data_IF_199008852308
#
_entry.id   IF_199008852308
#
_cell.length_a   1.000
_cell.length_b   1.000
_cell.length_c   1.000
_cell.angle_alpha   90.00
_cell.angle_beta   90.00
_cell.angle_gamma   90.00
#
_symmetry.space_group_name_H-M   'P 1'
#
loop_
_entity.id
_entity.type
_entity.pdbx_description
1 polymer ?
#
# COMPACT_ATOMS: atom_id res chain seq x y z
N UNK A 1 -12.16 42.18 -22.11
CA UNK A 1 -12.63 41.35 -20.96
C UNK A 1 -11.32 40.59 -20.95
N UNK A 2 -10.58 41.24 -19.78
CA UNK A 2 -9.39 40.63 -18.90
C UNK A 2 -9.76 39.26 -18.52
N UNK A 3 -9.73 37.87 -18.70
CA UNK A 3 -9.22 36.84 -17.78
C UNK A 3 -8.15 36.96 -17.00
N UNK A 4 -8.57 36.99 -15.62
CA UNK A 4 -8.19 37.42 -14.58
C UNK A 4 -7.13 35.89 -14.32
N UNK A 5 -6.03 35.49 -14.55
CA UNK A 5 -5.17 34.91 -14.28
C UNK A 5 -5.48 34.25 -12.76
N UNK A 6 -5.97 32.94 -12.88
CA UNK A 6 -6.29 31.94 -11.35
C UNK A 6 -4.91 32.06 -10.68
N UNK A 7 -4.62 32.74 -9.57
CA UNK A 7 -3.06 32.49 -8.97
C UNK A 7 -2.75 30.88 -8.59
N UNK A 8 -1.58 30.60 -9.41
CA UNK A 8 -1.24 29.14 -9.78
C UNK A 8 -1.68 28.62 -8.32
N UNK A 9 -2.34 27.19 -8.45
CA UNK A 9 -2.57 26.50 -7.12
C UNK A 9 -0.58 26.55 -6.69
N UNK A 10 -0.43 26.42 -5.52
CA UNK A 10 0.61 26.26 -5.00
C UNK A 10 0.66 25.14 -3.59
N UNK A 11 1.41 24.01 -3.48
CA UNK A 11 1.12 23.73 -2.43
C UNK A 11 2.14 24.39 -1.28
N UNK A 12 1.00 24.44 0.06
CA UNK A 12 1.32 24.97 1.43
C UNK A 12 2.81 24.62 1.29
N UNK A 13 3.84 25.18 2.20
CA UNK A 13 5.66 24.70 2.37
C UNK A 13 5.14 23.45 4.00
N UNK A 14 4.23 24.57 5.08
CA UNK A 14 4.01 23.58 5.68
C UNK A 14 2.96 22.50 5.88
N UNK A 15 2.99 21.98 4.67
CA UNK A 15 1.94 20.44 3.91
C UNK A 15 3.50 19.90 3.52
N UNK A 16 4.52 20.24 3.39
CA UNK A 16 5.73 19.13 2.35
C UNK A 16 6.67 18.99 4.01
N UNK A 17 7.57 17.73 3.81
CA UNK A 17 8.02 17.55 4.43
C UNK A 17 9.67 16.59 3.89
N UNK A 18 10.89 16.71 3.80
CA UNK A 18 11.65 16.85 2.78
C UNK A 18 13.07 15.84 3.66
N UNK A 19 12.89 15.05 3.18
CA UNK A 19 14.31 14.28 3.53
C UNK A 19 15.20 13.70 1.98
N UNK A 20 16.65 14.45 2.51
CA UNK A 20 17.59 14.21 1.37
C UNK A 20 18.42 13.43 1.41
N UNK A 21 19.29 12.54 0.65
CA UNK A 21 20.19 12.45 0.26
C UNK A 21 21.74 12.82 0.96
N UNK A 22 22.55 12.03 1.64
CA UNK A 22 23.46 12.11 2.71
C UNK A 22 23.84 13.14 1.71
N UNK A 23 25.02 14.20 2.11
CA UNK A 23 25.53 15.46 1.92
C UNK A 23 26.98 15.29 1.41
N UNK A 24 27.87 14.60 2.07
CA UNK A 24 28.84 13.26 1.60
C UNK A 24 28.26 12.41 0.90
N UNK A 25 27.48 12.15 0.00
CA UNK A 25 27.14 10.97 -0.48
C UNK A 25 27.57 11.43 -2.01
N UNK A 26 26.65 9.94 -2.63
CA UNK A 26 26.59 10.58 -4.20
C UNK A 26 25.34 11.77 -4.54
N UNK A 27 25.41 12.47 -5.47
CA UNK A 27 24.13 12.95 -6.13
C UNK A 27 22.55 12.45 -6.18
N UNK A 28 21.55 12.77 -5.81
CA UNK A 28 19.80 12.60 -5.68
C UNK A 28 20.13 11.53 -7.19
N UNK A 29 19.98 10.54 -6.85
CA UNK A 29 19.52 9.14 -8.29
C UNK A 29 18.15 9.42 -8.61
N UNK A 30 17.31 10.18 -7.73
CA UNK A 30 15.63 10.38 -8.54
C UNK A 30 14.94 11.46 -6.96
N UNK A 31 13.70 11.48 -7.44
CA UNK A 31 13.02 11.84 -6.42
C UNK A 31 11.66 10.78 -6.35
N UNK A 32 11.15 10.73 -5.08
CA UNK A 32 9.82 10.30 -4.38
C UNK A 32 9.40 11.09 -3.76
N UNK A 33 8.01 11.67 -4.40
CA UNK A 33 7.12 12.29 -4.19
C UNK A 33 6.00 11.06 -3.15
N UNK A 34 5.67 11.61 -2.00
CA UNK A 34 4.99 10.72 -1.41
C UNK A 34 3.65 11.43 -0.96
N UNK A 35 2.58 10.97 -1.41
CA UNK A 35 1.33 11.04 -1.21
C UNK A 35 0.27 10.68 -0.35
N UNK A 36 0.42 11.44 0.76
CA UNK A 36 -0.22 10.94 2.39
C UNK A 36 -1.69 10.69 2.19
N UNK A 37 -1.78 9.30 3.04
CA UNK A 37 -3.29 8.91 3.33
C UNK A 37 -4.22 9.98 4.01
N UNK A 38 -5.80 9.35 3.95
CA UNK A 38 -6.52 10.01 4.55
C UNK A 38 -5.89 10.27 5.95
N UNK A 39 -6.21 12.01 6.37
CA UNK A 39 -6.14 11.98 7.25
C UNK A 39 -4.59 12.49 8.24
N UNK A 40 -3.37 11.37 7.14
CA UNK A 40 -2.37 11.66 7.63
C UNK A 40 -1.65 13.00 7.62
N UNK A 41 -0.09 13.24 8.11
CA UNK A 41 0.52 14.28 7.65
C UNK A 41 2.06 13.77 7.34
N UNK A 42 2.66 14.47 6.98
CA UNK A 42 3.71 13.90 6.05
C UNK A 42 4.96 13.26 7.33
N UNK A 43 5.03 13.82 8.54
CA UNK A 43 5.63 13.09 9.69
C UNK A 43 5.61 11.13 9.75
N UNK A 44 4.31 10.93 9.56
CA UNK A 44 4.35 9.52 9.38
C UNK A 44 5.01 8.63 8.68
N UNK A 45 5.86 9.72 7.46
CA UNK A 45 6.56 8.90 6.85
C UNK A 45 8.15 9.18 6.98
N UNK A 46 8.80 9.51 8.14
CA UNK A 46 9.60 9.83 8.55
C UNK A 46 10.40 8.78 8.13
N UNK A 47 10.02 7.54 8.84
CA UNK A 47 11.27 6.25 8.95
C UNK A 47 11.10 5.63 7.17
N UNK A 48 10.19 5.73 6.34
CA UNK A 48 10.07 5.57 5.10
C UNK A 48 11.12 6.56 3.82
N UNK A 49 11.07 7.66 3.99
CA UNK A 49 11.59 8.77 3.74
C UNK A 49 12.83 8.54 3.86
N UNK A 50 13.41 8.79 5.45
CA UNK A 50 14.92 8.38 6.19
C UNK A 50 15.79 7.02 5.13
N UNK A 51 14.98 6.08 4.99
CA UNK A 51 15.78 4.71 4.50
C UNK A 51 15.79 5.36 2.66
N UNK A 52 14.87 5.43 2.09
CA UNK A 52 15.00 5.86 0.70
C UNK A 52 16.22 7.19 0.64
N UNK A 53 16.26 8.04 1.69
CA UNK A 53 17.39 8.53 1.89
C UNK A 53 18.67 8.51 2.08
N UNK A 54 18.48 7.35 2.57
CA UNK A 54 19.64 6.87 2.90
C UNK A 54 20.52 6.16 1.69
N UNK A 55 19.40 5.42 1.06
CA UNK A 55 19.89 4.92 -0.59
C UNK A 55 20.06 6.13 -1.84
N UNK A 56 20.46 7.50 -1.22
CA UNK A 56 20.13 8.52 -2.21
C UNK A 56 19.03 8.93 -3.12
N UNK A 57 17.73 8.18 -2.43
CA UNK A 57 16.83 9.12 -3.25
C UNK A 57 16.05 10.29 -2.46
N UNK A 58 15.97 11.63 -3.49
CA UNK A 58 15.21 12.57 -2.17
C UNK A 58 14.03 12.40 -2.33
N UNK A 59 13.70 12.22 -1.04
CA UNK A 59 11.96 11.70 -0.47
C UNK A 59 11.29 13.01 -0.17
N UNK A 60 9.88 13.70 -0.67
CA UNK A 60 9.19 14.37 -0.42
C UNK A 60 7.45 14.11 -0.17
N UNK A 61 7.34 14.47 0.96
CA UNK A 61 6.11 14.11 1.65
C UNK A 61 5.27 15.24 1.44
N UNK A 62 3.69 14.90 0.63
CA UNK A 62 2.97 15.71 0.55
C UNK A 62 1.94 15.43 1.78
N UNK A 63 1.25 16.54 2.00
CA UNK A 63 0.39 16.38 3.14
C UNK A 63 -0.93 16.86 2.91
N UNK A 64 -0.88 17.80 1.54
CA UNK A 64 -2.10 18.19 0.87
C UNK A 64 -2.86 17.55 0.68
N UNK A 65 -4.01 17.15 1.00
CA UNK A 65 -5.48 16.15 0.49
C UNK A 65 -5.75 16.63 -0.98
N UNK A 66 -5.35 15.46 -1.71
CA UNK A 66 -6.22 15.79 -3.52
C UNK A 66 -5.25 16.70 -3.98
N UNK A 67 -3.97 16.81 -4.27
CA UNK A 67 -3.08 18.02 -4.72
C UNK A 67 -3.51 18.27 -5.97
N UNK A 68 -3.26 19.70 -6.05
CA UNK A 68 -3.82 20.43 -7.77
C UNK A 68 -2.51 19.05 -8.41
N UNK A 69 -2.91 19.00 -9.74
CA UNK A 69 -1.87 18.65 -10.57
C UNK A 69 -0.33 19.34 -10.95
N UNK A 70 -0.93 21.10 -11.36
CA UNK A 70 -0.38 22.10 -11.63
C UNK A 70 0.78 22.36 -10.23
N UNK A 71 0.05 22.13 -8.83
CA UNK A 71 0.76 22.35 -7.71
C UNK A 71 1.67 21.47 -7.85
N UNK A 72 1.60 20.01 -8.26
CA UNK A 72 2.32 18.83 -7.95
C UNK A 72 3.46 19.42 -9.42
N UNK A 73 3.39 19.49 -10.47
CA UNK A 73 4.35 19.86 -11.38
C UNK A 73 5.34 20.81 -11.11
N UNK A 74 4.81 21.78 -10.64
CA UNK A 74 5.99 22.86 -9.87
C UNK A 74 6.88 22.39 -9.09
N UNK A 75 6.08 21.11 -8.09
CA UNK A 75 6.83 20.92 -7.20
C UNK A 75 8.20 19.77 -7.80
N UNK A 76 7.84 19.11 -8.61
CA UNK A 76 8.52 18.48 -9.71
C UNK A 76 9.39 19.06 -10.19
N UNK A 77 9.59 20.08 -10.69
CA UNK A 77 9.99 20.52 -11.74
C UNK A 77 11.71 21.41 -11.11
N UNK A 78 10.86 21.30 -9.56
CA UNK A 78 12.38 21.75 -8.32
C UNK A 78 13.20 21.37 -8.31
N UNK A 79 12.63 19.31 -8.31
CA UNK A 79 13.47 18.69 -8.01
C UNK A 79 14.12 17.60 -9.19
N UNK A 80 15.31 17.04 -8.50
CA UNK A 80 16.09 16.13 -9.21
C UNK A 80 14.92 14.71 -10.02
N UNK A 81 15.25 14.57 -11.18
CA UNK A 81 14.69 13.29 -11.75
C UNK A 81 15.54 12.39 -11.65
N UNK A 82 15.29 11.02 -12.40
CA UNK A 82 13.95 10.65 -12.88
C UNK A 82 12.52 10.96 -10.77
N UNK A 83 10.90 11.06 -11.56
CA UNK A 83 10.16 11.41 -10.34
C UNK A 83 9.37 10.23 -10.29
N UNK A 84 9.28 9.75 -9.43
CA UNK A 84 8.27 8.49 -9.01
C UNK A 84 7.16 9.10 -7.95
N UNK A 85 6.27 8.81 -8.10
CA UNK A 85 4.74 9.04 -7.27
C UNK A 85 4.82 7.86 -6.15
N UNK A 86 4.69 8.07 -5.02
CA UNK A 86 4.39 7.30 -3.85
C UNK A 86 2.49 7.20 -3.17
N UNK A 87 1.55 6.54 -3.66
CA UNK A 87 0.57 7.09 -2.88
C UNK A 87 0.55 5.38 -2.36
N UNK A 88 -0.40 6.57 -0.58
CA UNK A 88 -0.60 5.48 0.24
C UNK A 88 -2.18 5.93 0.25
N UNK A 89 -3.51 4.93 0.73
CA UNK A 89 -4.80 5.02 1.04
C UNK A 89 -5.50 5.66 -0.22
N UNK A 90 -6.02 6.69 0.14
CA UNK A 90 -6.37 8.04 -0.50
C UNK A 90 -4.91 8.38 -1.31
N UNK A 91 -3.95 8.75 -1.01
CA UNK A 91 -2.97 9.07 -1.48
C UNK A 91 -2.67 8.35 -2.75
N UNK A 92 -2.56 6.86 -2.63
CA UNK A 92 -2.79 5.99 -3.64
C UNK A 92 -3.75 6.06 -4.70
N UNK A 93 -5.01 6.63 -4.99
CA UNK A 93 -5.74 6.93 -5.79
C UNK A 93 -5.24 8.55 -6.40
N UNK A 94 -5.25 9.78 -5.63
CA UNK A 94 -4.58 10.65 -5.94
C UNK A 94 -3.33 10.67 -7.17
N UNK A 95 -2.80 9.54 -6.52
CA UNK A 95 -0.77 9.22 -7.07
C UNK A 95 -1.54 8.51 -8.51
N UNK A 96 -2.83 7.79 -8.53
CA UNK A 96 -2.83 6.71 -10.09
C UNK A 96 -3.66 8.11 -11.16
N UNK A 97 -3.82 8.90 -10.24
CA UNK A 97 -4.93 10.31 -10.81
C UNK A 97 -4.05 11.13 -11.86
N UNK A 98 -2.39 11.17 -10.96
CA UNK A 98 -2.07 12.97 -11.36
C UNK A 98 -0.69 11.83 -12.41
N UNK A 99 -0.78 10.12 -12.13
CA UNK A 99 0.30 9.86 -13.03
C UNK A 99 -0.28 9.90 -14.21
N UNK A 100 -1.33 9.80 -14.62
CA UNK A 100 -1.76 9.74 -15.69
C UNK A 100 -1.81 11.17 -16.89
N UNK A 101 -1.11 12.24 -16.00
CA UNK A 101 -1.37 13.68 -16.20
C UNK A 101 -0.04 14.43 -16.15
N UNK A 102 0.51 14.03 -15.22
CA UNK A 102 2.23 14.15 -15.03
C UNK A 102 3.10 13.47 -15.62
N UNK A 103 4.25 13.94 -16.08
CA UNK A 103 5.48 13.33 -16.42
C UNK A 103 6.05 12.62 -15.45
N UNK A 104 5.76 11.37 -15.12
CA UNK A 104 6.43 10.87 -13.92
C UNK A 104 7.13 9.21 -14.41
N UNK A 105 8.22 8.93 -14.11
CA UNK A 105 8.69 7.47 -14.10
C UNK A 105 8.20 6.32 -13.88
N UNK A 106 7.57 6.78 -12.71
CA UNK A 106 6.66 5.42 -12.73
C UNK A 106 5.60 6.14 -10.75
N UNK A 107 5.01 4.83 -10.90
CA UNK A 107 4.08 5.16 -9.65
C UNK A 107 4.25 3.51 -8.66
N UNK A 108 4.19 4.12 -7.39
CA UNK A 108 4.22 2.93 -6.12
C UNK A 108 2.70 3.26 -5.88
N UNK A 109 1.91 2.01 -5.58
CA UNK A 109 0.72 2.66 -4.91
C UNK A 109 0.53 1.04 -3.77
N UNK A 110 0.55 2.15 -2.46
CA UNK A 110 0.00 1.19 -1.29
C UNK A 110 -1.08 0.83 -0.69
N UNK A 111 -1.59 0.19 -0.26
CA UNK A 111 -2.78 -0.32 0.32
C UNK A 111 -3.78 0.46 0.10
N UNK A 112 -4.26 0.48 -1.26
CA UNK A 112 -5.16 1.06 -2.07
C UNK A 112 -6.54 0.42 -2.29
N UNK A 113 -7.47 1.92 -0.86
CA UNK A 113 -8.71 1.76 -0.45
C UNK A 113 -9.56 1.10 -1.79
N UNK A 114 -10.44 0.68 -1.46
CA UNK A 114 -11.78 -0.39 -1.70
C UNK A 114 -13.06 -0.09 -1.44
N UNK A 115 -14.12 -0.60 -2.18
CA UNK A 115 -15.50 -0.10 -1.63
C UNK A 115 -15.74 -1.33 -0.68
N UNK A 116 -14.81 -2.51 -0.62
CA UNK A 116 -15.38 -3.58 0.04
C UNK A 116 -15.04 -3.40 1.44
N UNK A 117 -14.23 -2.47 1.78
CA UNK A 117 -13.74 -2.56 3.25
C UNK A 117 -14.90 -2.51 4.52
N UNK A 118 -13.81 -2.59 5.54
CA UNK A 118 -14.75 -2.62 7.00
C UNK A 118 -15.23 -1.11 6.91
N UNK A 119 -16.14 -0.83 7.13
CA UNK A 119 -16.95 0.96 7.51
C UNK A 119 -16.93 1.06 8.84
N UNK A 120 -16.70 2.21 8.93
CA UNK A 120 -16.40 2.90 10.61
C UNK A 120 -15.58 2.08 11.68
N UNK A 121 -14.63 2.26 11.59
CA UNK A 121 -13.99 1.66 12.83
C UNK A 121 -14.31 2.42 13.90
N UNK A 122 -14.12 1.94 15.23
CA UNK A 122 -13.50 2.89 16.36
C UNK A 122 -11.85 3.60 16.36
N UNK A 123 -11.45 4.30 17.18
CA UNK A 123 -9.78 4.81 17.18
C UNK A 123 -9.07 3.80 17.24
N UNK A 124 -9.12 2.96 18.45
CA UNK A 124 -8.51 1.78 18.55
C UNK A 124 -8.51 0.78 17.25
N UNK A 125 -9.76 0.19 16.65
CA UNK A 125 -9.75 -0.69 16.03
C UNK A 125 -9.36 -0.06 14.30
N UNK A 126 -8.98 1.52 14.12
CA UNK A 126 -8.48 1.94 12.81
C UNK A 126 -7.33 1.86 13.28
N UNK A 127 -6.36 2.07 14.26
CA UNK A 127 -5.23 1.74 14.68
C UNK A 127 -4.51 0.10 14.33
N UNK A 128 -5.31 -0.60 15.10
CA UNK A 128 -5.15 -2.00 14.57
C UNK A 128 -5.13 -2.21 13.48
N UNK A 129 -6.16 -1.98 12.33
CA UNK A 129 -6.51 -1.97 11.37
C UNK A 129 -5.61 -1.34 9.94
N UNK A 130 -4.41 -0.63 10.35
CA UNK A 130 -3.60 0.27 9.90
C UNK A 130 -2.23 -0.57 9.78
N UNK A 131 -1.98 -0.94 11.24
CA UNK A 131 -0.87 -1.56 11.43
C UNK A 131 -0.69 -2.34 12.19
N UNK A 132 0.31 -3.59 12.85
CA UNK A 132 0.68 -4.21 13.61
C UNK A 132 1.91 -4.27 14.52
N UNK A 133 2.59 -2.85 13.68
CA UNK A 133 3.35 -2.43 14.13
C UNK A 133 3.07 -1.26 15.89
N UNK A 134 3.32 -1.62 16.80
CA UNK A 134 3.24 -0.77 17.95
C UNK A 134 3.65 0.62 17.75
N UNK A 135 4.64 0.62 17.41
CA UNK A 135 5.69 1.93 17.36
C UNK A 135 5.03 2.57 15.94
N UNK A 136 4.39 2.03 14.85
CA UNK A 136 4.15 2.92 14.14
C UNK A 136 2.40 3.42 14.45
N UNK A 137 1.61 2.64 15.34
CA UNK A 137 0.05 2.56 15.76
C UNK A 137 0.69 4.04 16.92
N UNK A 138 1.45 4.02 17.59
CA UNK A 138 2.11 5.66 18.05
C UNK A 138 2.73 7.00 17.13
N UNK A 139 2.50 6.76 15.99
CA UNK A 139 2.86 7.72 15.13
C UNK A 139 1.92 8.25 14.79
N UNK A 140 0.80 7.03 14.40
CA UNK A 140 -0.52 7.21 13.79
C UNK A 140 -1.08 8.57 14.97
N UNK A 141 -1.53 7.66 15.82
CA UNK A 141 -1.78 8.64 17.00
C UNK A 141 -1.71 9.97 17.44
N UNK A 142 -0.36 10.22 17.10
CA UNK A 142 0.31 11.73 16.73
C UNK A 142 0.05 12.61 15.90
N UNK A 143 -0.10 12.12 14.85
CA UNK A 143 0.65 12.51 13.04
C UNK A 143 -0.66 12.21 12.14
N UNK A 144 -1.95 11.87 12.73
CA UNK A 144 -3.37 11.83 12.24
C UNK A 144 -4.03 12.74 12.47
N UNK A 145 -5.04 13.36 11.52
CA UNK A 145 -6.24 14.37 11.76
C UNK A 145 -7.78 13.56 11.81
N UNK A 146 -8.81 14.41 11.65
CA UNK A 146 -10.09 13.80 12.59
C UNK A 146 -10.36 12.93 11.13
N UNK A 147 -10.07 13.53 9.77
CA UNK A 147 -10.35 12.47 8.10
C UNK A 147 -9.73 11.39 8.20
N UNK A 148 -8.54 10.61 9.20
CA UNK A 148 -8.55 9.10 8.91
C UNK A 148 -9.65 8.33 9.32
N UNK A 149 -10.98 8.86 9.95
CA UNK A 149 -12.09 7.88 9.84
C UNK A 149 -13.12 8.15 8.65
N UNK A 150 -12.80 9.08 7.58
CA UNK A 150 -13.66 9.42 6.63
C UNK A 150 -13.77 8.35 5.97
N UNK A 151 -14.92 7.70 5.29
CA UNK A 151 -15.91 6.81 4.69
C UNK A 151 -14.72 6.61 3.56
N UNK A 152 -14.11 5.30 3.34
CA UNK A 152 -13.78 4.59 2.25
C UNK A 152 -14.07 4.88 0.90
N UNK A 153 -15.72 4.30 1.01
CA UNK A 153 -16.74 4.04 0.32
C UNK A 153 -16.76 5.32 -0.68
N UNK A 154 -17.20 7.01 0.04
CA UNK A 154 -17.37 8.01 -0.32
C UNK A 154 -15.74 8.65 -1.00
N UNK A 155 -15.32 8.00 -1.13
CA UNK A 155 -13.57 8.37 -1.43
C UNK A 155 -13.70 7.52 -2.67
N UNK A 156 -13.58 6.41 -2.74
CA UNK A 156 -13.39 5.58 -3.76
C UNK A 156 -14.73 5.67 -4.70
N UNK A 157 -15.88 5.95 -4.01
CA UNK A 157 -16.83 6.37 -5.29
C UNK A 157 -17.03 7.12 -5.89
N UNK A 158 -15.99 8.51 -5.26
CA UNK A 158 -15.33 9.99 -6.13
C UNK A 158 -14.57 9.31 -7.06
N UNK A 159 -13.62 8.32 -7.43
CA UNK A 159 -12.34 8.15 -8.31
C UNK A 159 -12.68 7.09 -8.28
N UNK A 160 -13.49 6.19 -8.23
CA UNK A 160 -13.64 4.61 -9.33
C UNK A 160 -14.36 3.92 -10.04
N UNK A 161 -15.79 5.12 -10.21
CA UNK A 161 -16.93 5.15 -11.36
C UNK A 161 -16.15 5.60 -12.53
N UNK A 162 -15.21 6.25 -12.51
CA UNK A 162 -14.57 7.27 -14.11
C UNK A 162 -13.99 5.84 -15.05
N UNK A 163 -14.97 5.97 -16.46
CA UNK A 163 -14.29 5.60 -17.39
C UNK A 163 -12.33 5.48 -17.34
N UNK A 164 -11.46 6.12 -16.27
CA UNK A 164 -10.03 6.06 -15.94
C UNK A 164 -9.98 4.89 -15.47
N UNK A 165 -10.81 4.03 -15.77
CA UNK A 165 -9.83 2.24 -15.82
C UNK A 165 -8.77 1.37 -16.56
N UNK A 166 -8.41 2.43 -17.06
CA UNK A 166 -7.52 1.93 -18.29
C UNK A 166 -5.61 2.27 -17.61
N UNK A 167 -4.89 0.78 -18.06
CA UNK A 167 -3.82 0.96 -17.61
C UNK A 167 -3.16 2.14 -16.94
N UNK A 168 -2.24 2.44 -16.12
CA UNK A 168 -1.65 3.41 -16.29
C UNK A 168 -0.22 3.43 -17.17
N UNK A 169 0.01 5.12 -17.77
CA UNK A 169 0.85 4.89 -19.04
C UNK A 169 2.41 4.58 -18.63
N UNK A 170 2.69 4.36 -16.96
CA UNK A 170 3.94 4.44 -16.44
C UNK A 170 4.66 3.07 -15.88
N UNK A 171 4.99 2.63 -15.53
CA UNK A 171 5.50 1.49 -14.86
C UNK A 171 4.77 1.46 -13.22
N UNK A 172 3.79 0.30 -13.00
CA UNK A 172 3.22 0.75 -11.56
C UNK A 172 3.90 -0.68 -10.31
N UNK A 173 4.30 -0.08 -9.36
CA UNK A 173 4.66 -1.37 -8.05
C UNK A 173 3.25 -0.99 -7.20
N UNK A 174 2.52 -1.96 -6.96
CA UNK A 174 1.57 -2.71 -6.33
C UNK A 174 2.17 -3.50 -4.59
N UNK A 175 1.56 -3.00 -3.78
CA UNK A 175 2.19 -2.71 -2.18
C UNK A 175 0.71 -3.04 -1.79
N UNK A 176 0.51 -4.18 -0.92
CA UNK A 176 -0.68 -4.11 -0.20
C UNK A 176 -0.41 -5.30 0.81
N UNK A 177 -1.42 -5.59 2.22
CA UNK A 177 -0.91 -6.02 3.08
C UNK A 177 -2.20 -7.53 2.85
N UNK A 178 -1.62 -8.52 3.22
CA UNK A 178 -2.21 -9.98 2.97
C UNK A 178 -3.77 -9.86 4.16
N UNK A 179 -3.67 -9.45 5.21
CA UNK A 179 -4.61 -9.18 6.25
C UNK A 179 -4.83 -7.53 6.33
N UNK A 180 -5.27 -7.08 5.13
CA UNK A 180 -5.67 -5.54 5.26
C UNK A 180 -7.09 -5.75 5.45
N UNK A 181 -7.45 -5.23 6.38
CA UNK A 181 -9.40 -5.00 6.72
C UNK A 181 -9.80 -3.75 6.30
N UNK A 182 -8.94 -2.77 5.80
CA UNK A 182 -9.85 -1.36 5.52
C UNK A 182 -9.99 -1.61 3.97
N UNK A 183 -8.80 -2.38 3.03
CA UNK A 183 -8.93 -3.05 2.11
C UNK A 183 -8.54 -4.62 1.26
N UNK A 184 -9.89 -5.43 1.57
CA UNK A 184 -9.41 -6.33 1.30
C UNK A 184 -8.94 -6.99 0.38
N UNK A 185 -8.05 -7.77 0.61
CA UNK A 185 -6.54 -8.08 -0.51
C UNK A 185 -6.88 -8.07 -1.90
N UNK A 186 -8.35 -9.39 -1.81
CA UNK A 186 -8.61 -9.76 -3.08
C UNK A 186 -9.21 -8.72 -4.04
N UNK A 187 -9.93 -7.58 -3.50
CA UNK A 187 -10.51 -6.70 -4.10
C UNK A 187 -9.13 -5.46 -4.51
N UNK A 188 -8.24 -5.08 -3.64
CA UNK A 188 -7.43 -4.54 -3.77
C UNK A 188 -6.48 -5.06 -5.00
N UNK A 189 -5.96 -6.66 -5.07
CA UNK A 189 -5.00 -6.75 -5.77
C UNK A 189 -6.00 -6.78 -7.38
N UNK A 190 -7.46 -7.16 -7.41
CA UNK A 190 -7.97 -6.48 -8.67
C UNK A 190 -7.98 -5.31 -8.75
N UNK A 191 -8.11 -4.23 -8.33
CA UNK A 191 -8.19 -3.14 -8.66
C UNK A 191 -6.27 -2.50 -9.15
N UNK A 192 -5.53 -3.25 -8.77
CA UNK A 192 -4.08 -2.95 -9.27
C UNK A 192 -4.03 -3.45 -10.26
N UNK A 193 -4.09 -4.82 -10.61
CA UNK A 193 -4.14 -5.04 -12.01
C UNK A 193 -5.00 -4.09 -13.41
N UNK A 194 -6.53 -3.98 -12.76
CA UNK A 194 -6.69 -2.90 -13.56
C UNK A 194 -5.86 -1.73 -14.00
N UNK A 195 -5.21 -0.95 -13.10
CA UNK A 195 -4.30 -0.25 -12.80
C UNK A 195 -2.89 -0.32 -13.80
N UNK A 196 -2.79 -1.85 -14.40
CA UNK A 196 -1.79 -2.04 -14.49
C UNK A 196 -0.93 -2.51 -14.23
N UNK A 197 -0.84 -2.81 -12.66
CA UNK A 197 0.17 -3.62 -11.96
C UNK A 197 0.90 -4.68 -12.23
N UNK A 198 1.94 -4.84 -13.04
CA UNK A 198 2.80 -6.18 -13.07
C UNK A 198 3.42 -6.88 -12.36
N UNK A 199 3.67 -5.89 -11.17
CA UNK A 199 4.16 -6.10 -9.97
C UNK A 199 2.98 -5.81 -8.16
N UNK A 200 2.67 -7.00 -8.17
CA UNK A 200 1.69 -6.61 -6.86
C UNK A 200 2.53 -7.75 -5.80
N UNK A 201 3.30 -6.69 -5.00
CA UNK A 201 4.02 -7.94 -3.66
C UNK A 201 2.48 -7.52 -2.39
N UNK A 202 2.26 -8.83 -1.93
CA UNK A 202 1.40 -9.18 -0.79
C UNK A 202 2.50 -8.89 0.27
N UNK A 203 2.38 -8.36 1.13
CA UNK A 203 2.88 -8.46 2.85
C UNK A 203 2.73 -9.35 3.82
N UNK A 204 3.19 -10.53 3.62
CA UNK A 204 2.50 -11.53 4.53
C UNK A 204 1.96 -10.91 6.25
N UNK A 205 1.45 -11.03 6.76
CA UNK A 205 0.72 -10.55 7.82
C UNK A 205 0.44 -9.42 8.02
N UNK A 206 0.76 -8.36 6.68
CA UNK A 206 0.72 -7.29 6.68
C UNK A 206 -0.45 -6.49 6.77
N UNK A 207 -0.65 -4.92 7.67
CA UNK A 207 -1.87 -5.03 7.23
C UNK A 207 -1.85 -3.31 6.35
N UNK A 208 -3.05 -2.56 6.62
CA UNK A 208 -2.84 -1.63 5.42
C UNK A 208 -1.75 -0.69 5.24
N UNK A 209 -1.07 0.06 6.04
CA UNK A 209 -0.01 1.22 6.46
C UNK A 209 1.39 0.21 5.49
N UNK A 210 1.45 -0.59 4.87
CA UNK A 210 3.05 -1.35 4.32
C UNK A 210 3.92 -0.83 4.11
N UNK A 211 3.75 0.37 3.98
CA UNK A 211 5.49 0.91 4.03
C UNK A 211 5.65 1.14 5.17
N UNK A 212 5.16 1.56 6.10
CA UNK A 212 5.07 1.63 7.71
C UNK A 212 4.32 0.45 8.31
N UNK A 213 4.46 -0.74 8.41
CA UNK A 213 4.13 -1.99 9.17
C UNK A 213 5.31 -2.46 9.65
N UNK A 214 4.71 -4.01 10.10
CA UNK A 214 6.31 -4.70 10.72
C UNK A 214 7.30 -5.19 9.87
N UNK A 215 7.06 -5.38 8.82
CA UNK A 215 7.61 -5.54 7.45
C UNK A 215 8.40 -4.13 7.01
N UNK A 216 7.92 -3.22 7.18
CA UNK A 216 9.24 -2.10 6.78
C UNK A 216 10.02 -1.48 5.99
N UNK A 217 10.90 -2.70 7.00
CA UNK A 217 12.01 -2.24 6.28
C UNK A 217 12.29 -3.19 5.18
N UNK A 218 11.63 -4.25 4.85
CA UNK A 218 11.77 -5.21 3.78
C UNK A 218 10.29 -4.39 2.46
N UNK A 219 9.66 -3.84 2.82
CA UNK A 219 8.84 -2.92 2.06
C UNK A 219 9.74 -1.84 1.03
N UNK A 220 10.05 -0.92 2.13
CA UNK A 220 11.06 -0.19 1.54
C UNK A 220 12.44 -0.53 0.37
N UNK A 221 12.90 -1.88 0.81
CA UNK A 221 13.88 -2.40 0.12
C UNK A 221 13.17 -3.11 -1.65
N UNK A 222 11.82 -3.41 -1.20
CA UNK A 222 11.58 -3.76 -2.67
C UNK A 222 10.87 -2.11 -3.44
N UNK A 223 10.45 -1.38 -2.52
CA UNK A 223 10.59 -0.20 -2.98
C UNK A 223 12.08 0.17 -4.19
N UNK A 224 12.92 0.96 -3.08
CA UNK A 224 14.39 0.47 -4.04
C UNK A 224 14.67 0.09 -4.65
N UNK A 225 14.55 -1.39 -5.11
CA UNK A 225 14.79 -2.02 -5.88
C UNK A 225 13.76 -1.81 -7.36
N UNK A 226 12.68 -1.40 -6.97
CA UNK A 226 11.99 -0.57 -8.54
C UNK A 226 12.19 0.77 -8.69
N UNK A 227 12.73 1.85 -7.64
CA UNK A 227 13.20 2.82 -8.38
C UNK A 227 14.53 2.60 -8.43
N UNK A 228 15.72 1.71 -8.56
CA UNK A 228 16.39 1.77 -9.62
C UNK A 228 16.40 0.54 -10.57
N UNK A 229 15.30 0.14 -11.04
CA UNK A 229 14.87 -0.27 -11.79
C UNK A 229 14.30 0.76 -13.38
N UNK A 230 13.37 1.87 -12.70
CA UNK A 230 12.57 2.81 -12.82
C UNK A 230 13.98 3.72 -14.00
N UNK A 231 15.11 4.32 -12.80
CA UNK A 231 16.14 4.90 -12.93
C UNK A 231 16.55 4.03 -14.69
N UNK A 232 16.68 3.40 -15.23
CA UNK A 232 17.08 2.30 -16.16
C UNK A 232 16.07 2.36 -17.35
N UNK A 233 14.63 2.67 -17.41
CA UNK A 233 13.87 2.70 -17.98
C UNK A 233 12.55 1.75 -17.87
N UNK A 234 11.47 2.72 -18.32
CA UNK A 234 9.96 2.44 -18.51
C UNK A 234 9.95 0.45 -19.04
N UNK A 235 10.68 -0.22 -19.09
CA UNK A 235 10.70 -1.25 -19.34
C UNK A 235 10.96 -2.52 -18.18
N UNK A 236 11.66 -1.46 -17.41
CA UNK A 236 12.34 -1.95 -15.90
C UNK A 236 12.90 -3.66 -16.17
N UNK A 237 14.17 -2.70 -16.27
CA UNK A 237 15.21 -4.28 -16.70
C UNK A 237 15.42 -4.79 -15.10
N UNK A 238 15.85 -6.50 -15.93
CA UNK A 238 15.84 -6.87 -14.51
C UNK A 238 17.69 -6.81 -14.08
N UNK A 239 17.57 -6.12 -12.67
CA UNK A 239 18.90 -5.99 -12.19
C UNK A 239 19.39 -7.10 -11.19
N UNK A 240 18.66 -8.17 -10.81
CA UNK A 240 19.28 -8.79 -10.00
C UNK A 240 18.34 -10.42 -10.27
N UNK A 241 18.74 -11.43 -11.05
CA UNK A 241 18.71 -12.62 -11.22
C UNK A 241 18.67 -13.93 -9.72
N UNK A 242 17.90 -14.32 -9.34
CA UNK A 242 17.13 -15.76 -8.68
C UNK A 242 17.38 -16.82 -9.51
N UNK A 243 18.67 -17.14 -10.15
CA UNK A 243 18.89 -18.37 -11.04
C UNK A 243 18.17 -19.82 -10.80
N UNK A 244 18.00 -20.09 -8.96
CA UNK A 244 16.91 -21.08 -8.68
C UNK A 244 15.53 -21.06 -8.23
N UNK A 245 15.65 -19.79 -8.09
CA UNK A 245 14.46 -19.46 -8.61
C UNK A 245 13.27 -19.50 -10.08
N UNK A 246 13.99 -19.09 -10.93
CA UNK A 246 14.12 -18.89 -12.35
C UNK A 246 13.70 -20.54 -12.53
N UNK A 247 14.74 -21.06 -12.68
CA UNK A 247 14.30 -22.56 -12.53
C UNK A 247 13.42 -24.14 -11.77
N UNK A 248 13.07 -23.20 -10.97
CA UNK A 248 11.77 -23.67 -10.32
C UNK A 248 10.07 -23.28 -11.26
N UNK A 249 10.41 -21.86 -11.40
CA UNK A 249 9.36 -21.33 -12.69
C UNK A 249 9.08 -22.06 -13.80
N UNK A 250 10.48 -22.63 -14.32
CA UNK A 250 10.63 -23.16 -15.77
C UNK A 250 9.71 -24.36 -15.76
N UNK A 251 10.31 -25.23 -14.51
CA UNK A 251 9.86 -26.60 -14.45
C UNK A 251 8.47 -26.77 -14.30
N UNK A 252 7.70 -25.52 -13.16
CA UNK A 252 6.26 -25.69 -13.32
C UNK A 252 5.75 -26.16 -14.08
N UNK A 253 4.83 -26.96 -14.29
CA UNK A 253 4.06 -27.32 -16.00
C UNK A 253 3.02 -26.30 -15.94
N UNK A 254 2.96 -25.58 -17.03
CA UNK A 254 1.94 -24.71 -17.76
C UNK A 254 0.35 -25.25 -16.97
N UNK A 255 -0.72 -24.21 -16.80
CA UNK A 255 -2.03 -24.95 -16.61
C UNK A 255 -2.40 -25.21 -17.34
N UNK A 256 -3.06 -26.70 -17.44
CA UNK A 256 -3.79 -26.64 -18.77
C UNK A 256 -5.02 -26.07 -19.59
N UNK A 257 -5.13 -25.59 -20.38
CA UNK A 257 -5.97 -24.55 -21.18
C UNK A 257 -7.36 -24.56 -20.68
N UNK A 258 -8.42 -23.86 -19.89
CA UNK A 258 -9.76 -24.03 -19.76
C UNK A 258 -10.19 -24.81 -21.15
N UNK A 259 -10.17 -25.67 -21.08
CA UNK A 259 -11.06 -26.86 -22.35
C UNK A 259 -12.24 -26.22 -22.06
N UNK A 260 -13.03 -26.06 -22.86
CA UNK A 260 -14.64 -25.40 -23.07
C UNK A 260 -15.71 -26.87 -22.48
N UNK A 261 -16.55 -27.15 -22.17
CA UNK A 261 -17.35 -27.84 -21.52
C UNK A 261 -17.79 -28.77 -22.68
N UNK A 262 -18.45 -30.15 -21.94
CA UNK A 262 -19.20 -31.34 -22.54
C UNK A 262 -19.23 -31.54 -21.28
N UNK A 263 -20.51 -32.23 -21.11
CA UNK A 263 -20.67 -32.86 -19.51
C UNK A 263 -20.92 -34.75 -19.64
N UNK A 264 -20.31 -35.67 -19.17
CA UNK A 264 -20.19 -36.67 -18.97
C UNK A 264 -21.22 -37.22 -17.80
N UNK A 265 -22.44 -38.00 -18.63
CA UNK A 265 -23.25 -38.33 -17.53
C UNK A 265 -23.49 -40.01 -16.93
N UNK A 266 -23.38 -39.17 -15.56
CA UNK A 266 -24.49 -40.51 -14.45
C UNK A 266 -23.82 -42.07 -15.03
N UNK A 267 -22.88 -42.49 -13.58
CA UNK A 267 -23.43 -43.30 -13.23
C UNK A 267 -23.70 -43.75 -11.88
N UNK A 268 -24.55 -44.31 -11.74
CA UNK A 268 -25.37 -44.43 -10.09
C UNK A 268 -24.61 -45.89 -9.29
N UNK A 269 -23.99 -45.64 -8.20
CA UNK A 269 -23.90 -46.85 -7.68
C UNK A 269 -24.42 -46.42 -5.94
N UNK A 270 -25.66 -47.51 -5.55
CA UNK A 270 -26.31 -47.01 -4.06
C UNK A 270 -25.04 -47.93 -3.84
N UNK A 271 -25.20 -47.69 -2.26
CA UNK A 271 -24.25 -48.42 -0.84
C UNK A 271 -24.03 -47.64 -0.07
N UNK A 272 -25.44 -47.73 1.16
CA UNK A 272 -25.64 -47.49 2.21
C UNK A 272 -24.89 -47.85 3.31
N UNK A 273 -25.48 -47.56 4.46
CA UNK A 273 -23.96 -46.94 5.37
C UNK A 273 -23.56 -47.82 6.72
N UNK A 274 -22.86 -47.51 7.30
CA UNK A 274 -23.30 -48.21 8.51
C UNK A 274 -22.00 -47.38 9.53
N UNK A 275 -21.60 -47.13 10.56
CA UNK A 275 -20.36 -46.87 11.38
C UNK A 275 -20.57 -45.58 12.38
N UNK A 276 -21.25 -45.34 13.40
CA UNK A 276 -21.17 -44.41 14.50
C UNK A 276 -20.09 -44.94 15.88
N UNK A 277 -19.10 -44.35 15.87
CA UNK A 277 -18.71 -43.85 16.66
C UNK A 277 -18.64 -42.54 17.57
N UNK A 278 -19.02 -42.63 18.72
CA UNK A 278 -19.02 -41.90 20.04
C UNK A 278 -17.74 -41.36 20.93
N UNK A 279 -17.66 -40.17 20.75
CA UNK A 279 -16.97 -39.67 21.79
C UNK A 279 -15.64 -40.13 22.61
N UNK A 280 -14.77 -38.87 22.66
CA UNK A 280 -14.32 -39.17 23.93
C UNK A 280 -14.51 -37.11 24.37
N UNK A 281 -14.55 -36.31 25.45
CA UNK A 281 -14.78 -35.49 25.42
C UNK A 281 -13.14 -35.30 26.18
N UNK A 282 -12.11 -34.14 26.50
CA UNK A 282 -11.12 -33.32 27.35
C UNK A 282 -11.85 -32.77 28.27
N UNK A 283 -11.88 -33.00 29.69
CA UNK A 283 -12.15 -31.90 30.67
C UNK A 283 -11.05 -30.96 30.75
N UNK A 284 -12.02 -29.33 30.81
CA UNK A 284 -11.76 -27.94 31.16
C UNK A 284 -10.99 -28.72 32.18
N UNK A 285 -9.46 -27.76 32.72
CA UNK A 285 -9.09 -27.23 33.80
C UNK A 285 -9.84 -25.73 34.40
N UNK A 286 -10.37 -25.75 35.58
CA UNK A 286 -10.54 -24.31 36.03
C UNK A 286 -9.63 -23.90 36.47
N UNK A 287 -9.87 -22.22 36.66
CA UNK A 287 -8.07 -21.56 37.08
C UNK A 287 -8.38 -21.62 38.40
N UNK A 288 -6.96 -21.34 39.11
CA UNK A 288 -6.59 -21.58 40.84
C UNK A 288 -6.56 -19.65 40.84
N UNK A 289 -7.93 -19.86 41.89
CA UNK A 289 -7.92 -18.46 42.81
C UNK A 289 -6.71 -18.11 43.76
N UNK A 290 -6.06 -16.93 43.28
CA UNK A 290 -5.09 -16.32 44.70
C UNK A 290 -5.85 -15.23 44.76
N UNK A 291 -6.12 -15.20 45.89
CA UNK A 291 -6.36 -14.24 46.98
C UNK A 291 -5.93 -13.12 47.45
N UNK A 292 -6.13 -11.78 47.70
CA UNK A 292 -5.31 -10.21 48.22
C UNK A 292 -4.88 -10.21 49.53
N UNK A 293 -3.75 -9.85 49.29
CA UNK A 293 -2.90 -9.81 50.57
C UNK A 293 -3.34 -8.59 51.14
N UNK A 294 -3.98 -8.50 52.08
CA UNK A 294 -4.03 -7.01 53.01
C UNK A 294 -2.87 -6.28 53.54
N UNK A 295 -2.96 -4.92 53.71
CA UNK A 295 -2.94 -3.11 53.92
C UNK A 295 -1.54 -3.77 55.33
N UNK A 296 -0.80 -3.02 54.95
CA UNK A 296 -1.00 -2.57 56.27
C UNK A 296 1.09 -1.44 56.56
N UNK A 297 0.81 0.02 56.72
CA UNK A 297 2.12 0.70 56.86
C UNK A 297 3.34 0.90 56.41
N UNK A 298 3.06 2.67 56.20
CA UNK A 298 3.39 3.63 56.99
C UNK A 298 3.15 4.71 55.72
#
# INVERSE_FOLDING_TARGET
MTTAAHPAASLRTSALRTWTEPVSGPDARGTVVVLVGRGETPEVYERFGRRLAADAFRVVAVGEPDPAPQAVAALLATLPGPHVLVGTDAGALAAARLARVLDVAGVVLAGLPTAAGVRSLTWDAELDARSACPAHQRVLAQATRTSLFADVTAIVAADLTDPRDAPLPVPVLALHGEDDRISPTEHAVAAYRTLGARHVLLVTDGRHDVLNDAAHRTVAGAVVQFLERVRLGGDLPTLVRDVARDAARDDATPDPPHGTGAPARRAQRRGAPHGRRRRRAVPRARPARRRPADARAR
#
